data_IF_907177700951
#
_entry.id   IF_907177700951
#
_cell.length_a   1.000
_cell.length_b   1.000
_cell.length_c   1.000
_cell.angle_alpha   90.00
_cell.angle_beta   90.00
_cell.angle_gamma   90.00
#
_symmetry.space_group_name_H-M   'P 1'
#
loop_
_entity.id
_entity.type
_entity.pdbx_description
1 polymer ?
#
# COMPACT_ATOMS: atom_id res chain seq x y z
N UNK A 1 15.03 -14.11 -3.21
CA UNK A 1 16.17 -13.40 -2.98
C UNK A 1 16.59 -12.35 -2.10
N UNK A 2 17.52 -12.29 -1.30
CA UNK A 2 18.05 -11.03 -0.15
C UNK A 2 16.91 -9.63 -0.81
N UNK A 3 16.94 -8.82 0.87
CA UNK A 3 16.74 -7.86 0.15
C UNK A 3 17.78 -7.08 -0.49
N UNK A 4 19.15 -7.12 -0.10
CA UNK A 4 20.22 -5.96 -0.58
C UNK A 4 20.38 -6.96 -1.79
N UNK A 5 20.81 -8.21 -2.08
CA UNK A 5 21.01 -8.52 -3.71
C UNK A 5 20.10 -7.98 -4.47
N UNK A 6 18.58 -7.86 -4.08
CA UNK A 6 17.70 -7.74 -5.10
C UNK A 6 17.93 -6.15 -5.64
N UNK A 7 17.60 -5.29 -4.23
CA UNK A 7 18.43 -3.93 -4.67
C UNK A 7 19.36 -3.27 -5.47
N UNK A 8 20.47 -4.40 -5.05
CA UNK A 8 22.19 -4.17 -6.22
C UNK A 8 21.80 -4.42 -7.72
N UNK A 9 21.03 -5.61 -8.10
CA UNK A 9 20.79 -5.90 -9.33
C UNK A 9 19.76 -4.94 -9.86
N UNK A 10 18.82 -4.58 -9.14
CA UNK A 10 17.68 -3.27 -9.48
C UNK A 10 18.83 -2.07 -10.26
N UNK A 11 19.78 -1.86 -9.11
CA UNK A 11 20.54 -0.67 -10.14
C UNK A 11 21.33 -0.84 -10.68
N UNK A 12 21.31 -2.21 -10.95
CA UNK A 12 22.61 -2.94 -12.52
C UNK A 12 21.79 -2.58 -13.29
N UNK A 13 20.50 -3.24 -13.51
CA UNK A 13 19.58 -2.72 -14.27
C UNK A 13 19.41 -1.66 -14.90
N UNK A 14 18.94 -0.77 -13.85
CA UNK A 14 18.83 0.56 -13.72
C UNK A 14 20.37 1.30 -14.80
N UNK A 15 21.42 1.13 -14.23
CA UNK A 15 22.38 1.93 -14.50
C UNK A 15 22.63 1.09 -16.07
N UNK A 16 22.50 -0.25 -16.97
CA UNK A 16 22.64 -0.80 -17.93
C UNK A 16 21.62 -0.24 -18.95
N UNK A 17 20.45 0.14 -18.34
CA UNK A 17 18.93 0.73 -19.41
C UNK A 17 19.89 2.31 -19.55
N UNK A 18 20.33 2.41 -18.61
CA UNK A 18 20.82 4.11 -18.92
C UNK A 18 22.07 4.64 -19.75
N UNK A 19 22.78 3.30 -19.74
CA UNK A 19 24.12 3.54 -20.67
C UNK A 19 24.06 2.79 -22.19
N UNK A 20 22.89 1.78 -22.49
CA UNK A 20 22.63 1.50 -23.59
C UNK A 20 20.97 2.28 -24.52
N UNK A 21 20.27 2.83 -23.85
CA UNK A 21 19.33 3.35 -24.07
C UNK A 21 18.34 2.42 -24.47
N UNK A 22 18.08 1.79 -23.93
CA UNK A 22 17.59 0.19 -24.77
C UNK A 22 16.07 0.39 -24.48
N UNK A 23 15.56 0.15 -24.81
CA UNK A 23 13.60 0.36 -24.96
C UNK A 23 13.45 -1.12 -23.82
N UNK A 24 13.26 -1.53 -22.61
CA UNK A 24 12.74 -2.10 -20.99
C UNK A 24 11.49 -2.69 -21.56
N UNK A 25 11.32 -4.04 -21.20
CA UNK A 25 10.11 -4.31 -20.72
C UNK A 25 10.14 -4.92 -19.31
N UNK A 26 9.74 -4.82 -18.79
CA UNK A 26 9.87 -5.47 -17.23
C UNK A 26 8.40 -5.42 -16.71
N UNK A 27 7.78 -7.23 -15.63
CA UNK A 27 7.00 -7.59 -15.10
C UNK A 27 7.06 -7.70 -13.81
N UNK A 28 6.34 -6.86 -13.15
CA UNK A 28 6.75 -6.76 -11.69
C UNK A 28 5.18 -6.80 -10.64
N UNK A 29 5.56 -7.69 -9.70
CA UNK A 29 3.78 -7.66 -8.58
C UNK A 29 4.14 -6.79 -7.52
N UNK A 30 5.46 -6.11 -7.31
CA UNK A 30 5.94 -5.16 -6.26
C UNK A 30 6.05 -3.92 -6.47
N UNK A 31 5.09 -3.12 -5.50
CA UNK A 31 4.94 -1.72 -6.03
C UNK A 31 6.78 -0.67 -6.04
N UNK A 32 7.49 -1.38 -5.13
CA UNK A 32 8.47 -1.00 -4.64
C UNK A 32 9.39 -1.16 -6.26
N UNK A 33 9.60 -2.01 -6.78
CA UNK A 33 10.18 -2.64 -7.66
C UNK A 33 9.82 -1.74 -9.55
N UNK A 34 8.51 -1.89 -9.42
CA UNK A 34 7.64 -0.95 -10.31
C UNK A 34 8.08 0.79 -10.49
N UNK A 35 7.73 1.17 -9.12
CA UNK A 35 8.35 2.52 -8.94
C UNK A 35 9.65 2.92 -8.73
N UNK A 36 10.54 2.05 -8.61
CA UNK A 36 11.93 2.39 -8.92
C UNK A 36 12.57 2.16 -10.23
N UNK A 37 12.01 1.73 -10.83
CA UNK A 37 12.72 1.05 -11.90
C UNK A 37 11.86 1.70 -13.25
N UNK A 38 10.60 1.52 -13.13
CA UNK A 38 9.48 2.05 -14.43
C UNK A 38 9.42 3.61 -14.64
N UNK A 39 9.60 3.60 -15.84
CA UNK A 39 9.28 5.16 -16.36
C UNK A 39 7.81 5.28 -16.48
N UNK A 40 6.81 4.17 -17.19
CA UNK A 40 5.20 4.53 -17.40
C UNK A 40 4.86 3.10 -16.86
N UNK A 41 3.62 2.53 -16.39
CA UNK A 41 3.33 1.38 -15.61
C UNK A 41 1.88 0.95 -16.95
N UNK A 42 1.84 -0.30 -17.07
CA UNK A 42 0.88 -0.55 -17.85
C UNK A 42 0.03 -1.60 -16.76
N UNK A 43 -1.09 -1.31 -16.32
CA UNK A 43 -1.81 -2.67 -15.96
C UNK A 43 -2.83 -3.65 -16.28
N UNK A 44 -2.62 -4.86 -16.17
CA UNK A 44 -2.97 -5.48 -16.91
C UNK A 44 -4.56 -6.08 -16.25
N UNK A 45 -5.91 -6.52 -16.54
CA UNK A 45 -6.79 -7.41 -15.59
C UNK A 45 -7.48 -8.28 -17.00
N UNK A 46 -7.60 -9.75 -16.67
CA UNK A 46 -8.08 -10.46 -17.25
C UNK A 46 -7.87 -10.02 -19.03
N UNK A 47 -6.59 -9.92 -19.62
CA UNK A 47 -6.04 -9.47 -21.10
C UNK A 47 -6.78 -8.51 -21.08
N UNK A 48 -6.89 -7.37 -20.43
CA UNK A 48 -7.52 -6.19 -20.97
C UNK A 48 -6.31 -5.32 -20.28
N UNK A 49 -6.17 -3.63 -20.80
CA UNK A 49 -4.96 -2.63 -19.99
C UNK A 49 -5.89 -1.91 -19.44
N UNK A 50 -6.29 -1.86 -17.57
CA UNK A 50 -7.44 -1.41 -17.06
C UNK A 50 -6.46 0.35 -16.77
N UNK A 51 -5.55 0.23 -16.47
CA UNK A 51 -4.53 1.37 -16.45
C UNK A 51 -3.25 1.58 -16.82
N UNK A 52 -2.80 2.60 -17.40
CA UNK A 52 -1.75 3.46 -18.31
C UNK A 52 -1.41 4.72 -17.79
N UNK A 53 -0.26 4.86 -17.27
CA UNK A 53 0.39 6.00 -16.29
C UNK A 53 1.97 5.88 -16.42
N UNK A 54 2.47 7.12 -15.32
CA UNK A 54 3.23 7.62 -14.39
C UNK A 54 3.11 6.50 -13.05
N UNK A 55 4.36 5.74 -12.71
CA UNK A 55 4.17 4.94 -11.56
C UNK A 55 3.62 5.60 -10.20
N UNK A 56 3.97 7.16 -10.05
CA UNK A 56 3.60 7.95 -9.21
C UNK A 56 1.78 7.95 -9.22
N UNK A 57 1.48 7.97 -10.46
CA UNK A 57 -0.03 8.12 -10.65
C UNK A 57 -1.10 6.68 -10.26
N UNK A 58 -0.49 5.77 -10.55
CA UNK A 58 -0.61 4.51 -10.35
C UNK A 58 -0.81 3.96 -9.25
N UNK A 59 0.69 3.93 -8.67
CA UNK A 59 0.68 3.63 -7.25
C UNK A 59 0.28 4.23 -6.28
N UNK A 60 0.35 5.69 -6.39
CA UNK A 60 -0.09 6.03 -5.22
C UNK A 60 -1.17 7.11 -5.21
N UNK A 61 -2.26 5.92 -5.71
CA UNK A 61 -3.40 6.23 -5.56
C UNK A 61 -4.25 6.26 -4.34
N UNK A 62 -3.88 7.58 -3.50
CA UNK A 62 -5.01 8.29 -2.24
C UNK A 62 -5.89 9.02 -2.92
N UNK A 63 -6.68 8.93 -3.09
CA UNK A 63 -8.09 9.45 -3.74
C UNK A 63 -8.45 10.57 -2.09
N UNK A 64 -7.90 11.72 -2.79
CA UNK A 64 -8.43 13.26 -1.45
C UNK A 64 -6.96 13.81 -0.47
N UNK A 65 -7.56 14.00 0.98
CA UNK A 65 -6.24 14.42 1.65
C UNK A 65 -5.59 13.24 2.50
N UNK A 66 -6.01 11.91 2.14
CA UNK A 66 -5.66 10.79 3.47
C UNK A 66 -4.43 10.09 2.63
N UNK A 67 -3.49 10.80 3.35
CA UNK A 67 -1.80 9.90 2.89
C UNK A 67 -1.31 8.33 3.09
N UNK A 68 -2.11 8.28 3.96
CA UNK A 68 -1.89 6.31 4.06
C UNK A 68 -3.82 5.65 4.17
N UNK A 69 -3.84 4.78 3.58
CA UNK A 69 -5.39 3.70 3.49
C UNK A 69 -4.36 2.73 3.33
N UNK A 70 -4.46 1.41 4.64
CA UNK A 70 -4.57 0.31 4.90
C UNK A 70 -5.98 -0.63 4.71
N UNK A 71 -5.63 -1.63 3.93
CA UNK A 71 -7.02 -2.91 4.25
C UNK A 71 -7.06 -3.91 5.28
N UNK A 72 -7.63 -3.87 6.54
CA UNK A 72 -7.51 -4.47 7.55
C UNK A 72 -8.89 -5.84 7.73
N UNK A 73 -8.84 -6.51 8.63
CA UNK A 73 -9.77 -7.47 9.01
C UNK A 73 -9.88 -6.83 10.54
N UNK A 74 -11.25 -6.38 11.06
CA UNK A 74 -11.52 -5.95 12.58
C UNK A 74 -12.03 -7.36 13.06
N UNK A 75 -10.81 -7.70 14.30
CA UNK A 75 -11.18 -8.39 14.84
C UNK A 75 -11.93 -8.78 16.82
N UNK A 76 -11.88 -7.67 16.44
CA UNK A 76 -12.83 -7.25 17.64
C UNK A 76 -12.74 -5.99 18.24
N UNK A 77 -14.15 -5.61 18.82
CA UNK A 77 -14.08 -4.29 19.40
C UNK A 77 -14.53 -4.24 20.56
N UNK A 78 -13.72 -2.94 21.48
CA UNK A 78 -13.79 -3.17 23.06
C UNK A 78 -14.64 -1.77 23.71
N UNK A 79 -15.33 -1.43 24.55
CA UNK A 79 -15.61 -0.30 24.99
C UNK A 79 -14.74 -0.02 26.23
N UNK A 80 -13.65 0.95 26.16
CA UNK A 80 -12.54 1.70 27.31
C UNK A 80 -13.55 3.20 27.60
N UNK A 81 -13.91 3.20 28.67
CA UNK A 81 -14.51 4.39 29.20
C UNK A 81 -16.13 4.87 27.82
N UNK A 82 -15.56 5.88 27.75
CA UNK A 82 -16.37 7.07 26.86
C UNK A 82 -15.98 6.74 24.95
N UNK A 83 -14.50 5.85 24.64
CA UNK A 83 -14.15 5.53 23.50
C UNK A 83 -14.37 4.23 22.91
N UNK A 84 -14.15 3.99 21.82
CA UNK A 84 -14.54 2.28 21.43
C UNK A 84 -13.27 1.87 20.28
N UNK A 85 -12.43 1.16 21.44
CA UNK A 85 -11.53 0.38 20.77
C UNK A 85 -11.73 -0.46 19.75
N UNK A 86 -11.10 -0.63 18.53
CA UNK A 86 -10.77 -1.44 17.51
C UNK A 86 -9.63 -2.41 17.32
N UNK A 87 -9.43 -3.51 17.74
CA UNK A 87 -8.52 -4.28 17.01
C UNK A 87 -8.64 -4.72 15.74
N UNK A 88 -7.64 -3.90 14.85
CA UNK A 88 -7.64 -4.67 13.32
C UNK A 88 -6.70 -5.14 13.06
N UNK A 89 -6.46 -6.69 12.03
CA UNK A 89 -5.58 -7.23 11.49
C UNK A 89 -4.99 -6.34 10.17
N UNK A 90 -3.59 -5.52 10.37
CA UNK A 90 -3.19 -5.23 9.13
C UNK A 90 -2.00 -6.07 8.36
N UNK A 91 -2.04 -6.60 7.64
CA UNK A 91 -1.21 -7.63 7.25
C UNK A 91 -0.87 -8.73 8.11
N UNK A 92 0.57 -8.67 8.76
CA UNK A 92 0.92 -10.02 9.71
C UNK A 92 1.14 -8.53 11.53
N UNK A 93 0.54 -7.75 11.10
CA UNK A 93 0.22 -7.37 12.73
C UNK A 93 -0.96 -6.52 13.21
N UNK A 94 -1.36 -6.96 14.71
CA UNK A 94 -2.39 -6.22 15.11
C UNK A 94 -2.22 -4.57 15.51
N UNK A 95 -3.18 -3.88 15.42
CA UNK A 95 -3.23 -2.39 15.75
C UNK A 95 -4.73 -1.89 16.45
N UNK A 96 -4.40 -1.18 17.19
CA UNK A 96 -5.80 -0.74 17.87
C UNK A 96 -5.75 0.60 17.14
N UNK A 97 -7.28 0.84 16.87
CA UNK A 97 -8.16 2.04 16.73
C UNK A 97 -8.90 2.37 16.81
N UNK A 98 -8.91 3.80 17.85
CA UNK A 98 -9.89 4.62 18.13
C UNK A 98 -11.28 4.80 16.78
N UNK A 99 -12.26 4.31 17.43
CA UNK A 99 -13.61 4.48 16.44
C UNK A 99 -14.56 5.11 17.51
N UNK A 100 -15.41 5.97 16.14
CA UNK A 100 -17.01 6.64 17.10
C UNK A 100 -18.03 5.73 17.46
N UNK A 101 -19.11 5.96 18.06
CA UNK A 101 -19.77 5.23 18.58
C UNK A 101 -20.79 4.69 17.90
N UNK A 102 -20.99 5.66 16.62
CA UNK A 102 -21.58 5.31 15.40
C UNK A 102 -20.79 4.03 14.66
N UNK A 103 -19.42 3.46 14.45
CA UNK A 103 -19.05 2.61 13.44
C UNK A 103 -19.03 1.55 14.84
N UNK A 104 -18.47 1.55 15.55
CA UNK A 104 -18.63 0.38 16.62
C UNK A 104 -20.45 -0.28 16.75
N UNK A 105 -21.34 0.38 16.66
CA UNK A 105 -22.61 0.05 16.51
C UNK A 105 -22.95 -0.34 15.40
N UNK A 106 -22.01 -0.30 13.98
CA UNK A 106 -22.22 -0.63 12.46
C UNK A 106 -21.45 -1.44 11.97
N UNK A 107 -20.14 -1.75 13.17
CA UNK A 107 -19.31 -2.87 12.58
C UNK A 107 -19.49 -3.92 12.87
N UNK A 108 -19.12 -5.05 12.37
CA UNK A 108 -19.01 -6.44 13.21
C UNK A 108 -17.66 -7.28 12.82
N UNK A 109 -17.41 -8.12 13.51
CA UNK A 109 -16.36 -8.97 13.62
C UNK A 109 -15.97 -9.48 12.38
N UNK A 110 -15.08 -9.78 11.45
CA UNK A 110 -14.93 -10.11 10.82
C UNK A 110 -14.80 -9.11 9.08
N UNK A 111 -15.09 -7.76 9.26
CA UNK A 111 -15.73 -6.93 8.53
C UNK A 111 -14.33 -6.51 8.39
N UNK A 112 -13.84 -6.59 6.64
CA UNK A 112 -12.99 -5.46 6.12
C UNK A 112 -13.20 -4.28 5.82
N UNK A 113 -12.34 -3.63 6.99
CA UNK A 113 -12.29 -2.29 6.71
C UNK A 113 -10.86 -1.67 5.60
N UNK A 114 -11.27 -0.62 5.11
CA UNK A 114 -10.13 0.55 4.84
C UNK A 114 -9.73 1.69 6.47
N UNK A 115 -8.66 1.42 6.68
CA UNK A 115 -8.29 2.31 8.00
C UNK A 115 -7.27 3.50 6.95
N UNK A 116 -7.82 4.62 7.38
CA UNK A 116 -7.32 6.13 6.81
C UNK A 116 -6.97 6.50 7.49
N UNK A 117 -5.37 7.60 7.80
CA UNK A 117 -5.10 8.26 8.50
C UNK A 117 -4.94 9.56 7.31
N UNK A 118 -5.45 11.25 7.89
CA UNK A 118 -5.33 12.43 7.30
C UNK A 118 -3.97 13.25 8.18
N UNK A 119 -3.53 12.90 9.13
CA UNK A 119 -2.01 13.09 10.01
C UNK A 119 -1.64 12.00 10.39
N UNK A 120 -0.02 11.72 9.93
CA UNK A 120 0.63 11.24 10.84
C UNK A 120 2.04 11.97 10.87
N UNK A 121 2.64 11.96 11.98
CA UNK A 121 3.65 11.88 12.14
C UNK A 121 4.54 10.63 12.23
N UNK A 122 5.54 9.85 11.05
CA UNK A 122 5.70 8.76 11.08
C UNK A 122 7.58 8.96 11.90
N UNK A 123 7.88 8.20 13.09
CA UNK A 123 8.79 8.29 13.35
C UNK A 123 9.79 7.20 12.73
N UNK A 124 10.54 7.83 12.27
CA UNK A 124 11.58 6.95 11.23
C UNK A 124 12.97 6.41 12.46
N UNK A 125 12.78 5.55 12.76
CA UNK A 125 13.98 4.88 13.60
C UNK A 125 14.82 3.73 13.16
#
# INVERSE_FOLDING_TARGET
LDPTMRTKLQNEILQLHKEFGTTTIMVSHDPSEIYRLASRVVVLNLGKVINDGKPKEILLQTTGSQKFSFKGELLEIMKVDVIYLAIVAIGQQLVEVVISEYEAQNLKVGDSLNISTKAFAPIIS
#
